data_IF_321572696939
#
_entry.id   IF_321572696939
#
_cell.length_a   1.000
_cell.length_b   1.000
_cell.length_c   1.000
_cell.angle_alpha   90.00
_cell.angle_beta   90.00
_cell.angle_gamma   90.00
#
_symmetry.space_group_name_H-M   'P 1'
#
loop_
_entity.id
_entity.type
_entity.pdbx_description
1 polymer ?
#
# COMPACT_ATOMS: atom_id res chain seq x y z
N UNK A 1 -7.67 -7.68 -11.01
CA UNK A 1 -6.42 -8.86 -10.32
C UNK A 1 -7.37 -9.61 -9.70
N UNK A 2 -7.37 -10.94 -10.56
CA UNK A 2 -8.16 -12.32 -10.44
C UNK A 2 -7.92 -12.79 -8.98
N UNK A 3 -8.65 -13.14 -7.87
CA UNK A 3 -8.23 -14.07 -6.73
C UNK A 3 -9.41 -15.14 -7.15
N UNK A 4 -9.25 -16.33 -6.49
CA UNK A 4 -9.66 -17.25 -5.78
C UNK A 4 -10.65 -17.00 -4.72
N UNK A 5 -11.88 -17.73 -4.75
CA UNK A 5 -12.80 -17.06 -3.63
C UNK A 5 -12.37 -17.44 -2.42
N UNK A 6 -12.01 -18.78 -2.37
CA UNK A 6 -11.02 -19.13 -0.83
C UNK A 6 -9.57 -18.33 -0.53
N UNK A 7 -9.19 -17.17 -1.34
CA UNK A 7 -8.57 -15.88 -1.09
C UNK A 7 -9.01 -15.11 -0.75
N UNK A 8 -9.74 -14.56 -1.56
CA UNK A 8 -11.21 -13.24 -0.85
C UNK A 8 -11.61 -13.42 0.88
N UNK A 9 -12.09 -14.50 0.72
CA UNK A 9 -13.05 -15.04 2.02
C UNK A 9 -11.43 -15.01 3.39
N UNK A 10 -10.83 -15.92 2.90
CA UNK A 10 -9.46 -16.19 3.68
C UNK A 10 -9.14 -14.37 3.80
N UNK A 11 -8.88 -13.61 3.08
CA UNK A 11 -8.17 -12.45 3.47
C UNK A 11 -9.49 -11.51 4.64
N UNK A 12 -10.51 -11.64 4.18
CA UNK A 12 -11.85 -10.87 4.93
C UNK A 12 -11.81 -11.64 6.47
N UNK A 13 -11.94 -12.76 6.32
CA UNK A 13 -11.66 -13.51 7.84
C UNK A 13 -10.63 -13.30 8.50
N UNK A 14 -9.52 -12.99 7.64
CA UNK A 14 -7.68 -12.71 8.70
C UNK A 14 -8.38 -11.26 9.33
N UNK A 15 -8.55 -10.50 8.29
CA UNK A 15 -8.52 -9.17 8.76
C UNK A 15 -9.76 -9.30 10.18
N UNK A 16 -10.92 -9.96 9.80
CA UNK A 16 -11.84 -9.78 10.83
C UNK A 16 -10.81 -10.61 12.40
N UNK A 17 -10.28 -11.28 12.04
CA UNK A 17 -9.61 -12.06 13.56
C UNK A 17 -8.85 -10.98 13.91
N UNK A 18 -7.88 -10.52 12.94
CA UNK A 18 -6.78 -9.02 13.76
C UNK A 18 -7.35 -8.24 14.36
N UNK A 19 -8.77 -7.53 13.91
CA UNK A 19 -8.96 -6.18 14.23
C UNK A 19 -9.22 -6.34 15.94
N UNK A 20 -9.01 -5.21 16.50
CA UNK A 20 -8.27 -3.81 15.95
C UNK A 20 -7.16 -3.28 15.62
N UNK A 21 -6.52 -4.61 15.15
CA UNK A 21 -5.12 -4.16 14.39
C UNK A 21 -5.38 -4.44 12.96
N UNK A 22 -4.22 -3.93 12.49
CA UNK A 22 -3.99 -3.86 11.16
C UNK A 22 -3.44 -5.75 10.74
N UNK A 23 -3.86 -6.23 9.48
CA UNK A 23 -2.92 -7.74 9.51
C UNK A 23 -2.73 -7.41 8.14
N UNK A 24 -1.72 -8.13 7.71
CA UNK A 24 -1.05 -8.06 6.48
C UNK A 24 -0.80 -9.94 5.56
N UNK A 25 -0.06 -9.64 4.36
CA UNK A 25 0.49 -10.96 4.18
C UNK A 25 0.72 -11.08 2.47
N UNK A 26 0.96 -12.03 2.05
CA UNK A 26 1.27 -12.51 0.40
C UNK A 26 -0.03 -13.02 -0.19
N UNK A 27 -0.19 -13.11 -1.37
CA UNK A 27 -0.65 -14.07 -2.23
C UNK A 27 -0.10 -14.72 -3.12
N UNK A 28 0.03 -15.91 -3.67
CA UNK A 28 0.64 -16.77 -4.49
C UNK A 28 -0.25 -16.84 -5.90
N UNK A 29 0.23 -16.97 -7.04
CA UNK A 29 -0.14 -17.16 -8.03
C UNK A 29 0.33 -16.98 -9.53
N UNK A 30 -0.13 -16.36 -10.40
CA UNK A 30 0.67 -15.72 -11.55
C UNK A 30 -0.27 -15.07 -12.40
N UNK A 31 0.41 -14.04 -13.72
CA UNK A 31 -0.37 -13.32 -14.64
C UNK A 31 -1.62 -12.50 -13.85
N UNK A 32 -1.42 -12.42 -12.54
CA UNK A 32 -2.18 -11.25 -11.99
C UNK A 32 -3.51 -12.08 -11.61
N UNK A 33 -3.40 -13.38 -11.35
CA UNK A 33 -4.25 -14.27 -10.49
C UNK A 33 -4.16 -14.81 -9.84
N UNK A 34 -4.02 -14.59 -8.43
CA UNK A 34 -3.79 -15.39 -7.19
C UNK A 34 -4.90 -16.62 -6.74
N UNK A 35 -4.30 -17.03 -6.53
CA UNK A 35 -4.69 -18.41 -5.72
C UNK A 35 -4.50 -18.93 -4.58
N UNK A 36 -2.90 -19.04 -4.05
CA UNK A 36 -2.86 -19.01 -2.40
C UNK A 36 -2.87 -17.83 -1.71
N UNK A 37 -3.12 -17.96 0.05
CA UNK A 37 -2.97 -16.39 0.43
C UNK A 37 -2.03 -17.56 1.72
N UNK A 38 -1.15 -16.76 2.19
CA UNK A 38 -0.03 -16.64 3.23
C UNK A 38 -0.19 -16.00 4.04
N UNK A 39 -0.75 -15.72 5.28
CA UNK A 39 -0.91 -14.79 6.08
C UNK A 39 0.51 -14.58 7.25
N UNK A 40 0.86 -13.10 7.22
CA UNK A 40 2.49 -13.27 7.76
C UNK A 40 1.85 -12.21 8.94
N UNK A 41 3.01 -12.25 9.94
CA UNK A 41 2.52 -11.51 11.16
C UNK A 41 3.11 -9.95 10.67
N UNK A 42 2.52 -9.12 11.18
CA UNK A 42 2.44 -7.47 11.54
C UNK A 42 3.32 -6.99 12.35
N UNK A 43 4.63 -7.18 12.20
CA UNK A 43 6.04 -6.39 13.08
C UNK A 43 5.83 -4.77 13.22
N UNK A 44 4.81 -3.62 12.49
CA UNK A 44 5.08 -2.60 13.28
C UNK A 44 4.62 -2.25 14.46
N UNK A 45 5.78 -1.18 14.78
CA UNK A 45 5.20 -0.80 16.39
C UNK A 45 4.16 -0.58 16.65
N UNK A 46 3.33 0.33 15.74
CA UNK A 46 1.71 0.84 15.98
C UNK A 46 1.28 -0.12 14.59
N UNK A 47 0.51 -1.08 15.45
CA UNK A 47 -0.26 -2.24 14.33
C UNK A 47 -1.59 -1.63 14.06
N UNK A 48 -2.23 -0.43 14.48
CA UNK A 48 -3.37 -0.30 14.67
C UNK A 48 -3.46 0.56 13.00
N UNK A 49 -2.99 1.15 12.55
CA UNK A 49 -2.83 2.04 11.38
C UNK A 49 -1.95 1.94 10.38
N UNK A 50 -0.81 0.67 10.75
CA UNK A 50 0.45 0.37 9.89
C UNK A 50 0.50 -0.97 10.22
N UNK A 51 1.51 -1.54 8.90
CA UNK A 51 2.00 -2.71 8.37
C UNK A 51 3.40 -2.70 8.31
N UNK A 52 3.82 -3.82 8.75
CA UNK A 52 5.04 -4.18 8.20
C UNK A 52 5.11 -6.11 8.53
N UNK A 53 5.43 -6.50 7.26
CA UNK A 53 5.35 -8.03 6.63
C UNK A 53 6.64 -8.50 7.09
N UNK A 54 6.36 -9.39 7.56
CA UNK A 54 7.38 -10.32 8.38
C UNK A 54 8.41 -11.25 7.22
N UNK A 55 9.68 -10.80 7.33
CA UNK A 55 10.75 -11.07 6.28
C UNK A 55 10.63 -12.63 5.80
N UNK A 56 10.16 -13.79 6.89
CA UNK A 56 9.96 -15.15 6.62
C UNK A 56 9.07 -15.42 5.26
N UNK A 57 7.81 -14.17 5.68
CA UNK A 57 6.80 -14.48 5.06
C UNK A 57 7.15 -14.00 3.52
N UNK A 58 7.65 -13.08 3.04
CA UNK A 58 8.34 -12.43 2.08
C UNK A 58 9.45 -13.15 1.56
N UNK A 59 10.27 -13.78 1.91
CA UNK A 59 11.01 -14.91 1.37
C UNK A 59 10.17 -15.94 0.70
N UNK A 60 9.39 -16.19 1.19
CA UNK A 60 8.16 -17.53 -0.03
C UNK A 60 8.49 -17.12 -1.09
N UNK A 61 8.16 -15.59 -1.71
CA UNK A 61 8.66 -15.07 -2.82
C UNK A 61 9.45 -16.38 -3.64
N UNK A 62 10.69 -16.83 -3.03
CA UNK A 62 11.48 -17.65 -4.07
C UNK A 62 11.16 -18.88 -4.38
N UNK A 63 10.28 -19.36 -3.28
CA UNK A 63 9.72 -20.69 -3.34
C UNK A 63 8.40 -20.94 -4.68
N UNK A 64 7.78 -19.23 -4.47
CA UNK A 64 6.98 -19.36 -5.43
C UNK A 64 6.97 -19.21 -6.94
N UNK A 65 8.84 -18.46 -7.06
CA UNK A 65 9.37 -18.36 -8.66
C UNK A 65 9.76 -19.72 -8.89
N UNK A 66 10.39 -21.28 -7.77
CA UNK A 66 11.13 -22.20 -8.04
C UNK A 66 9.54 -22.84 -8.85
N UNK A 67 8.56 -23.07 -8.44
CA UNK A 67 7.49 -23.24 -8.85
C UNK A 67 6.79 -22.95 -9.81
N UNK A 68 7.36 -21.73 -10.64
CA UNK A 68 6.89 -21.15 -11.80
C UNK A 68 5.47 -20.10 -10.97
N UNK A 69 5.43 -19.56 -10.10
CA UNK A 69 4.69 -18.48 -9.96
C UNK A 69 5.39 -17.63 -9.21
N UNK A 70 4.64 -16.48 -8.98
CA UNK A 70 4.75 -15.23 -8.21
C UNK A 70 4.42 -14.67 -7.13
N UNK A 71 4.67 -13.53 -6.47
CA UNK A 71 3.67 -12.90 -5.59
C UNK A 71 2.94 -11.86 -5.94
N UNK A 72 1.72 -12.13 -6.14
CA UNK A 72 0.69 -11.87 -6.95
C UNK A 72 0.67 -10.17 -6.06
N UNK A 73 0.71 -10.45 -5.22
CA UNK A 73 -0.10 -9.17 -4.16
C UNK A 73 0.70 -9.51 -2.85
N UNK A 74 0.89 -8.01 -2.25
CA UNK A 74 1.08 -7.88 -0.78
C UNK A 74 -0.54 -7.65 -0.34
N UNK A 75 -1.58 -8.07 0.53
CA UNK A 75 -2.29 -7.11 1.21
C UNK A 75 -2.53 -7.15 2.82
N UNK A 76 -2.98 -5.85 3.03
CA UNK A 76 -3.72 -5.65 4.63
C UNK A 76 -4.77 -5.58 4.97
N UNK A 77 -5.16 -4.80 6.39
CA UNK A 77 -6.30 -4.69 6.40
C UNK A 77 -6.30 -3.32 7.21
N UNK A 78 -7.50 -2.43 6.48
CA UNK A 78 -8.00 -1.29 7.32
C UNK A 78 -9.29 -1.50 8.45
N UNK A 79 -8.85 -1.50 9.73
CA UNK A 79 -10.09 -1.55 10.34
C UNK A 79 -11.09 -0.78 10.63
N UNK A 80 -10.66 0.35 10.49
CA UNK A 80 -11.90 1.33 10.19
C UNK A 80 -11.41 2.68 9.35
N UNK A 81 -11.04 2.53 8.45
CA UNK A 81 -10.62 3.53 7.33
C UNK A 81 -11.62 2.70 5.87
N UNK A 82 -11.49 3.59 4.61
CA UNK A 82 -11.99 2.94 3.66
C UNK A 82 -10.64 2.12 3.02
N UNK A 83 -10.65 1.76 2.22
CA UNK A 83 -9.91 0.48 1.33
C UNK A 83 -8.96 1.60 0.30
N UNK A 84 -8.30 2.36 0.55
CA UNK A 84 -7.96 3.04 -0.29
C UNK A 84 -6.34 3.27 0.33
N UNK A 85 -5.49 2.86 -0.49
CA UNK A 85 -3.90 3.11 0.06
C UNK A 85 -3.73 4.51 1.17
N UNK A 86 -2.91 5.32 2.22
CA UNK A 86 -2.53 6.12 3.16
C UNK A 86 -1.57 6.37 2.53
N UNK A 87 -0.93 7.34 3.23
CA UNK A 87 0.72 8.06 2.88
C UNK A 87 1.39 6.99 3.96
N UNK A 88 1.16 6.36 5.04
CA UNK A 88 1.72 5.11 5.21
C UNK A 88 2.25 4.50 4.50
N UNK A 89 0.73 3.56 3.89
CA UNK A 89 1.31 2.38 3.02
C UNK A 89 1.59 3.33 1.55
N UNK A 90 1.99 3.83 1.27
CA UNK A 90 2.60 4.57 0.18
C UNK A 90 4.14 4.60 0.87
N UNK A 91 4.75 5.47 1.95
CA UNK A 91 5.69 4.75 2.62
C UNK A 91 5.83 3.59 2.49
N UNK A 92 5.24 2.28 2.66
CA UNK A 92 5.26 1.14 2.77
C UNK A 92 5.77 0.43 1.48
N UNK A 93 5.05 1.05 0.19
CA UNK A 93 5.50 0.77 -1.18
C UNK A 93 6.66 0.03 -1.60
N UNK A 94 7.30 -0.79 -1.08
CA UNK A 94 8.40 -1.89 -1.81
C UNK A 94 8.95 -2.75 -2.50
N UNK A 95 7.71 -2.79 -3.55
CA UNK A 95 7.37 -3.63 -4.33
C UNK A 95 6.25 -3.04 -5.49
N UNK A 96 7.06 -2.53 -6.81
CA UNK A 96 6.09 -2.02 -7.21
C UNK A 96 5.58 -2.86 -8.38
N UNK A 97 6.04 -3.68 -8.62
CA UNK A 97 5.88 -4.79 -9.26
C UNK A 97 4.06 -5.69 -8.80
N UNK A 98 4.27 -5.34 -7.94
CA UNK A 98 3.03 -6.72 -6.94
C UNK A 98 2.05 -5.97 -6.88
N UNK A 99 0.45 -6.16 -7.01
CA UNK A 99 -0.75 -5.38 -6.12
C UNK A 99 -0.55 -5.21 -4.67
N UNK A 100 -1.06 -4.13 -3.99
CA UNK A 100 -1.49 -3.74 -2.91
C UNK A 100 -3.03 -3.98 -2.82
N UNK A 101 -3.54 -5.19 -2.08
CA UNK A 101 -4.80 -5.42 -1.76
C UNK A 101 -5.22 -4.77 0.07
N UNK A 102 -6.10 -3.95 -0.55
CA UNK A 102 -6.74 -3.18 0.70
C UNK A 102 -7.85 -3.72 1.45
N UNK A 103 -7.96 -4.64 2.38
CA UNK A 103 -9.51 -5.23 3.13
C UNK A 103 -9.96 -4.22 3.65
N UNK A 104 -10.71 -3.36 3.20
CA UNK A 104 -11.95 -2.25 4.83
C UNK A 104 -12.67 -2.77 5.91
N UNK A 105 -12.58 -2.61 6.88
CA UNK A 105 -13.75 -3.06 8.12
C UNK A 105 -13.96 -1.74 8.72
N UNK A 106 -14.07 -0.73 7.80
CA UNK A 106 -14.88 0.44 8.05
C UNK A 106 -16.40 0.24 8.58
N UNK A 107 -16.87 -0.98 7.61
CA UNK A 107 -18.62 -1.63 7.85
C UNK A 107 -18.05 -3.06 7.63
N UNK A 108 -18.41 -2.98 9.34
CA UNK A 108 -18.25 -4.65 9.84
C UNK A 108 -18.55 -5.86 8.74
N UNK A 109 -20.22 -5.62 8.65
CA UNK A 109 -20.63 -6.25 7.97
C UNK A 109 -20.72 -6.37 6.30
N UNK A 110 -20.08 -5.24 5.88
CA UNK A 110 -19.49 -5.31 4.08
C UNK A 110 -18.30 -4.70 4.05
N UNK A 111 -17.24 -6.04 4.25
CA UNK A 111 -16.01 -5.33 3.86
C UNK A 111 -15.62 -5.12 2.55
N UNK A 112 -14.76 -4.32 2.44
CA UNK A 112 -14.59 -3.63 1.01
C UNK A 112 -13.01 -4.30 1.02
N UNK A 113 -12.48 -5.13 -0.24
CA UNK A 113 -11.68 -5.51 -0.74
C UNK A 113 -10.73 -4.89 -2.19
N UNK A 114 -10.00 -4.03 -1.83
CA UNK A 114 -9.40 -3.06 -3.26
C UNK A 114 -8.19 -3.63 -3.54
N UNK A 115 -7.95 -3.48 -4.72
CA UNK A 115 -6.12 -3.28 -5.28
C UNK A 115 -5.61 -2.27 -6.32
N UNK A 116 -4.66 -1.95 -6.02
CA UNK A 116 -3.72 -0.52 -6.05
C UNK A 116 -2.31 -1.49 -6.68
N UNK A 117 -1.87 -0.64 -7.58
CA UNK A 117 -0.01 -0.39 -7.81
C UNK A 117 0.21 0.86 -7.13
N UNK A 118 1.40 0.81 -6.75
CA UNK A 118 1.92 2.31 -5.85
C UNK A 118 3.60 1.91 -6.20
N UNK A 119 3.45 2.88 -7.14
CA UNK A 119 5.10 3.00 -8.25
C UNK A 119 5.51 4.87 -7.38
N UNK A 120 6.62 3.91 -6.54
CA UNK A 120 7.47 4.91 -5.68
C UNK A 120 8.64 5.91 -7.13
N UNK A 121 8.82 6.80 -7.36
CA UNK A 121 10.02 7.41 -7.84
C UNK A 121 10.40 8.47 -6.95
N UNK A 122 11.64 8.93 -7.03
CA UNK A 122 12.60 9.48 -6.49
C UNK A 122 12.83 10.92 -7.42
N UNK A 123 12.13 12.08 -7.09
CA UNK A 123 12.63 13.41 -7.66
C UNK A 123 13.87 13.66 -7.22
N UNK A 124 14.37 14.25 -8.25
CA UNK A 124 16.02 15.10 -8.25
C UNK A 124 15.98 16.34 -7.67
N UNK A 125 14.37 17.08 -7.53
CA UNK A 125 13.85 17.83 -7.56
C UNK A 125 14.03 18.54 -5.23
N UNK A 126 14.27 19.34 -5.42
CA UNK A 126 15.07 19.37 -3.85
C UNK A 126 13.24 19.49 -2.89
N UNK A 127 13.19 18.78 -1.95
CA UNK A 127 11.66 18.48 -1.27
C UNK A 127 11.56 19.57 -0.64
N UNK A 128 12.27 20.47 0.22
CA UNK A 128 11.98 21.82 0.62
C UNK A 128 11.01 22.82 -0.12
N UNK A 129 10.93 23.01 -1.54
CA UNK A 129 10.45 23.37 -2.50
C UNK A 129 9.11 23.07 -2.37
N UNK A 130 8.36 21.47 -2.28
CA UNK A 130 7.17 20.82 -1.94
C UNK A 130 6.95 21.16 -0.77
N UNK A 131 7.64 21.42 0.30
CA UNK A 131 7.13 21.80 1.71
C UNK A 131 7.22 23.08 2.08
N UNK A 132 7.64 24.35 0.87
CA UNK A 132 6.84 25.06 1.07
C UNK A 132 5.96 25.77 0.46
N UNK A 133 5.54 24.86 -0.56
CA UNK A 133 3.92 24.86 -1.62
C UNK A 133 2.82 24.43 -0.62
N UNK A 134 2.89 23.30 0.13
CA UNK A 134 1.97 22.89 0.37
C UNK A 134 2.11 22.15 2.19
N UNK A 135 0.80 22.08 2.71
CA UNK A 135 0.96 21.33 4.27
C UNK A 135 0.76 19.63 3.72
N UNK A 136 2.00 19.37 4.52
CA UNK A 136 2.21 17.75 5.17
C UNK A 136 1.41 17.75 6.57
N UNK A 137 0.72 16.41 6.30
CA UNK A 137 0.61 15.73 7.68
C UNK A 137 1.45 14.95 7.96
N UNK A 138 1.41 14.68 9.24
CA UNK A 138 2.65 13.84 10.37
C UNK A 138 1.15 12.71 10.49
N UNK A 139 1.83 11.71 9.69
CA UNK A 139 0.70 10.63 9.50
C UNK A 139 1.59 9.68 10.83
N UNK A 140 2.57 9.33 10.72
CA UNK A 140 3.35 8.71 12.12
C UNK A 140 4.80 10.00 12.91
N UNK A 141 4.91 9.17 13.82
CA UNK A 141 6.07 10.56 14.28
C UNK A 141 7.49 9.84 13.08
N UNK A 142 7.85 11.49 12.59
CA UNK A 142 8.60 11.80 12.19
C UNK A 142 8.86 11.35 10.62
N UNK A 143 7.07 10.76 9.99
CA UNK A 143 6.63 10.61 8.78
C UNK A 143 5.52 11.66 8.13
N UNK A 144 5.83 11.99 7.13
CA UNK A 144 4.54 13.60 6.74
C UNK A 144 4.50 12.97 5.58
N UNK A 145 3.10 12.78 5.26
CA UNK A 145 2.27 12.80 3.81
C UNK A 145 1.47 14.06 3.20
N UNK A 146 1.34 14.00 2.01
CA UNK A 146 0.46 14.98 1.14
C UNK A 146 0.20 14.32 0.05
N UNK A 147 -1.25 14.18 -0.02
CA UNK A 147 -1.81 13.77 -0.96
C UNK A 147 -2.45 14.38 -1.92
N UNK A 148 -2.13 14.37 -3.51
CA UNK A 148 -3.09 14.76 -4.62
C UNK A 148 -3.90 14.19 -5.23
N UNK A 149 -5.17 14.37 -5.25
CA UNK A 149 -5.95 13.48 -5.94
C UNK A 149 -6.16 13.79 -7.73
N UNK A 150 -6.63 12.22 -7.80
CA UNK A 150 -6.90 12.72 -9.84
C UNK A 150 -7.97 14.22 -9.95
N UNK A 151 -7.15 14.83 -10.83
CA UNK A 151 -7.97 15.40 -11.30
C UNK A 151 -7.84 17.36 -10.78
N UNK A 152 -7.64 16.99 -9.38
CA UNK A 152 -7.39 18.53 -8.67
C UNK A 152 -6.55 18.89 -9.72
N UNK A 153 -6.66 20.15 -9.03
CA UNK A 153 -5.25 21.55 -9.80
C UNK A 153 -3.85 20.91 -9.02
N UNK A 154 -2.85 20.82 -9.68
CA UNK A 154 -1.79 20.77 -8.78
C UNK A 154 -1.09 22.65 -8.73
N UNK A 155 -0.86 22.95 -7.46
CA UNK A 155 -0.47 23.85 -7.00
C UNK A 155 1.05 24.33 -8.48
N UNK A 156 1.30 25.50 -8.89
CA UNK A 156 1.92 25.68 -9.15
C UNK A 156 3.22 25.61 -9.33
N UNK A 157 4.02 25.82 -7.61
CA UNK A 157 5.11 24.94 -7.46
C UNK A 157 5.33 23.86 -7.24
N UNK A 158 4.68 22.97 -7.07
CA UNK A 158 4.50 21.70 -7.54
C UNK A 158 4.81 20.74 -8.85
N UNK A 159 4.49 21.72 -9.90
CA UNK A 159 4.01 21.00 -11.15
C UNK A 159 5.43 20.75 -11.88
N UNK A 160 6.86 21.12 -11.47
CA UNK A 160 8.66 20.82 -11.47
C UNK A 160 8.80 19.46 -10.73
N UNK A 161 8.44 19.75 -9.62
CA UNK A 161 8.30 18.65 -8.40
C UNK A 161 7.57 17.12 -8.86
N UNK A 162 6.77 17.11 -9.42
CA UNK A 162 5.95 16.56 -9.44
C UNK A 162 5.60 15.59 -11.45
N UNK A 163 6.97 16.43 -12.31
CA UNK A 163 7.29 16.26 -13.61
C UNK A 163 7.28 14.50 -13.88
N UNK A 164 6.69 13.93 -14.71
CA UNK A 164 6.46 12.78 -14.89
C UNK A 164 5.84 11.69 -14.03
N UNK A 165 4.88 12.45 -13.23
CA UNK A 165 4.08 11.60 -12.32
C UNK A 165 2.50 12.53 -12.10
N UNK A 166 1.96 11.00 -12.63
CA UNK A 166 0.54 11.67 -12.78
C UNK A 166 -0.25 10.80 -11.59
N UNK A 167 -1.18 12.34 -10.67
CA UNK A 167 -2.18 11.93 -9.63
C UNK A 167 -3.31 11.09 -10.02
N UNK A 168 -3.88 10.44 -9.48
CA UNK A 168 -3.48 10.94 -7.83
C UNK A 168 -1.97 9.62 -7.38
N UNK A 169 -1.54 10.98 -6.40
CA UNK A 169 -0.06 10.83 -6.08
C UNK A 169 0.03 10.71 -4.51
N UNK A 170 0.46 10.16 -3.78
CA UNK A 170 1.49 10.62 -2.44
C UNK A 170 2.77 11.41 -2.84
N UNK A 171 3.42 12.71 -1.58
CA UNK A 171 4.62 12.68 -1.55
C UNK A 171 4.58 12.39 -0.33
N UNK A 172 5.41 11.96 0.25
CA UNK A 172 5.73 11.32 1.93
C UNK A 172 7.28 11.44 2.34
N UNK A 173 7.71 12.16 3.19
CA UNK A 173 9.17 11.78 3.23
C UNK A 173 9.20 11.83 4.75
N UNK A 174 10.47 11.22 5.33
CA UNK A 174 10.65 10.92 6.95
C UNK A 174 12.22 11.55 7.47
N UNK A 175 11.84 12.25 8.42
CA UNK A 175 12.78 13.09 8.96
C UNK A 175 13.40 12.29 10.50
N UNK A 176 14.69 12.70 10.88
CA UNK A 176 15.18 12.75 11.33
C UNK A 176 15.08 13.26 12.83
N UNK A 177 15.42 12.58 14.08
CA UNK A 177 15.67 13.32 15.32
C UNK A 177 15.59 15.12 14.94
N UNK A 178 16.36 15.64 14.38
CA UNK A 178 17.01 17.01 14.52
C UNK A 178 15.85 17.44 13.25
N UNK A 179 14.99 16.72 12.98
CA UNK A 179 13.58 17.36 11.81
C UNK A 179 14.47 17.23 10.30
N UNK A 180 15.60 16.77 10.27
CA UNK A 180 16.12 16.78 8.52
C UNK A 180 15.58 15.57 7.94
N UNK A 181 15.57 15.94 6.86
CA UNK A 181 14.98 15.00 5.78
C UNK A 181 16.18 13.83 5.36
N UNK A 182 15.46 12.36 5.71
CA UNK A 182 16.63 11.43 5.47
C UNK A 182 16.04 10.99 4.28
N UNK A 183 14.87 10.61 4.12
CA UNK A 183 14.64 10.03 2.30
C UNK A 183 12.60 10.87 2.02
N UNK A 184 12.76 10.64 0.87
CA UNK A 184 11.49 11.54 0.26
C UNK A 184 11.36 10.59 -1.04
N UNK A 185 9.45 10.21 -1.23
CA UNK A 185 9.19 10.03 -2.44
C UNK A 185 8.07 10.67 -3.15
N UNK A 186 8.06 10.14 -4.40
CA UNK A 186 6.44 10.18 -5.18
C UNK A 186 5.82 9.03 -5.62
N UNK A 187 4.65 9.00 -4.79
CA UNK A 187 4.19 7.73 -4.78
C UNK A 187 3.01 7.63 -6.24
N UNK A 188 2.81 7.05 -7.05
CA UNK A 188 1.65 7.03 -7.53
C UNK A 188 0.50 6.05 -7.58
N UNK A 189 -0.27 5.91 -7.05
CA UNK A 189 -1.58 5.41 -7.37
C UNK A 189 -2.63 4.96 -8.24
N UNK A 190 -2.23 3.77 -8.72
CA UNK A 190 -3.39 2.91 -9.53
C UNK A 190 -4.39 1.85 -8.96
N UNK A 191 -5.29 2.09 -9.43
CA UNK A 191 -6.58 0.79 -9.16
C UNK A 191 -6.67 -0.06 -10.31
N UNK A 192 -6.71 -1.44 -9.17
CA UNK A 192 -7.19 -2.28 -10.59
C UNK A 192 -8.70 -2.79 -9.86
N UNK A 193 -9.18 -3.15 -11.14
CA UNK A 193 -10.81 -3.84 -10.58
C UNK A 193 -10.57 -5.52 -9.69
N UNK A 194 -10.79 -5.52 -8.78
CA UNK A 194 -10.93 -6.91 -8.07
C UNK A 194 -11.62 -8.05 -8.93
N UNK A 195 -11.73 -8.97 -9.01
CA UNK A 195 -12.63 -10.04 -9.48
C UNK A 195 -12.47 -11.35 -8.86
N UNK A 196 -13.39 -12.23 -8.65
CA UNK A 196 -13.59 -12.99 -7.89
C UNK A 196 -14.07 -14.40 -9.12
N UNK A 197 -12.91 -15.10 -9.02
CA UNK A 197 -13.23 -16.22 -9.84
C UNK A 197 -13.91 -17.19 -9.04
N UNK A 198 -15.13 -17.79 -9.65
CA UNK A 198 -16.02 -18.68 -9.46
C UNK A 198 -15.84 -20.19 -9.40
N UNK A 199 -15.33 -21.20 -9.10
CA UNK A 199 -14.83 -22.36 -8.58
C UNK A 199 -13.45 -22.76 -9.16
N UNK A 200 -12.54 -22.70 -7.94
CA UNK A 200 -11.18 -24.01 -8.16
C UNK A 200 -11.51 -24.94 -7.32
#
# INVERSE_FOLDING_TARGET
VHLARTVQDGIIAHAREGKPEEICGILRGRDGQATSLYRARNLAEDRIDNYDVDPQTLLKQFEFEEAGDEMVAIYHSHPVSVAYPSATDAWNAHYPETYYLICSLQFDDAPVLRAFRMEPHWPDEDIDAARSAVSFEEVRPGLFGYYQAAGARIPEELVEFLAGSAPPLYIVFAVDESGAVEDYRVVGVSEFPVQVLEGA
#
